data_IF_091639043023
#
_entry.id   IF_091639043023
#
_cell.length_a   1.000
_cell.length_b   1.000
_cell.length_c   1.000
_cell.angle_alpha   90.00
_cell.angle_beta   90.00
_cell.angle_gamma   90.00
#
_symmetry.space_group_name_H-M   'P 1'
#
loop_
_entity.id
_entity.type
_entity.pdbx_description
1 polymer ?
#
# COMPACT_ATOMS: atom_id res chain seq x y z
N UNK A 1 -16.96 19.45 -18.83
CA UNK A 1 -16.22 18.41 -19.00
C UNK A 1 -15.80 19.04 -17.23
N UNK A 2 -16.59 18.17 -16.25
CA UNK A 2 -16.31 18.06 -15.05
C UNK A 2 -15.84 17.21 -14.41
N UNK A 3 -14.49 16.83 -14.12
CA UNK A 3 -14.32 15.23 -13.94
C UNK A 3 -14.48 15.30 -12.34
N UNK A 4 -15.85 14.94 -11.99
CA UNK A 4 -16.52 14.36 -10.40
C UNK A 4 -15.34 14.06 -9.94
N UNK A 5 -14.56 14.77 -9.03
CA UNK A 5 -13.63 14.47 -7.34
C UNK A 5 -15.11 14.02 -6.84
N UNK A 6 -15.62 13.04 -6.89
CA UNK A 6 -16.83 12.72 -5.94
C UNK A 6 -16.67 12.50 -4.79
N UNK A 7 -17.04 13.21 -3.53
CA UNK A 7 -16.66 13.28 -2.19
C UNK A 7 -17.03 12.06 -1.41
N UNK A 8 -16.00 11.27 -1.87
CA UNK A 8 -16.53 9.76 -0.89
C UNK A 8 -15.93 9.96 0.79
N UNK A 9 -16.00 11.55 1.07
CA UNK A 9 -16.08 11.31 2.28
C UNK A 9 -16.97 10.41 3.34
N UNK A 10 -16.33 9.21 4.56
CA UNK A 10 -17.07 8.52 5.43
C UNK A 10 -18.38 7.90 5.06
N UNK A 11 -18.56 6.48 4.21
CA UNK A 11 -19.23 5.88 4.76
C UNK A 11 -18.34 4.59 4.96
N UNK A 12 -19.11 3.64 6.41
CA UNK A 12 -18.71 2.62 6.85
C UNK A 12 -19.40 1.85 5.90
N UNK A 13 -18.73 1.27 4.81
CA UNK A 13 -18.90 -0.31 4.52
C UNK A 13 -18.83 -0.99 5.27
N UNK A 14 -20.38 -1.32 5.42
CA UNK A 14 -20.86 -2.63 6.41
C UNK A 14 -20.71 -4.14 5.87
N UNK A 15 -19.19 -4.54 5.86
CA UNK A 15 -19.10 -6.29 5.17
C UNK A 15 -19.08 -6.73 6.58
N UNK A 16 -19.37 -7.57 7.09
CA UNK A 16 -19.07 -8.66 7.71
C UNK A 16 -18.49 -9.49 7.77
N UNK A 17 -17.35 -9.81 8.59
CA UNK A 17 -17.91 -11.33 8.85
C UNK A 17 -16.55 -10.77 10.33
N UNK A 18 -16.91 -11.32 11.51
CA UNK A 18 -16.86 -12.06 12.69
C UNK A 18 -15.33 -11.54 13.33
N UNK A 19 -15.21 -10.92 14.16
CA UNK A 19 -14.03 -11.22 15.33
C UNK A 19 -13.76 -9.55 16.12
N UNK A 20 -14.46 -9.08 16.79
CA UNK A 20 -14.10 -8.21 18.19
C UNK A 20 -13.33 -7.21 17.90
N UNK A 21 -12.81 -6.80 16.85
CA UNK A 21 -12.11 -5.56 15.98
C UNK A 21 -13.18 -4.77 15.05
N UNK A 22 -13.56 -3.70 15.69
CA UNK A 22 -14.50 -2.64 15.01
C UNK A 22 -13.64 -2.23 13.91
N UNK A 23 -13.24 -1.99 13.08
CA UNK A 23 -12.63 -1.95 12.05
C UNK A 23 -13.46 -1.32 11.08
N UNK A 24 -14.37 -0.17 11.06
CA UNK A 24 -15.10 0.52 10.61
C UNK A 24 -13.77 0.62 8.98
N UNK A 25 -14.38 0.85 7.77
CA UNK A 25 -13.41 0.70 6.58
C UNK A 25 -13.10 2.33 6.54
N UNK A 26 -12.83 3.49 7.95
CA UNK A 26 -11.86 4.23 8.13
C UNK A 26 -10.51 3.91 7.35
N UNK A 27 -10.78 4.53 6.11
CA UNK A 27 -9.89 3.90 4.95
C UNK A 27 -8.14 4.56 5.61
N UNK A 28 -7.53 3.13 5.05
CA UNK A 28 -5.91 2.83 5.59
C UNK A 28 -5.14 4.41 4.92
N UNK A 29 -4.13 4.76 5.35
CA UNK A 29 -3.52 5.42 5.05
C UNK A 29 -2.80 5.42 3.61
N UNK A 30 -3.00 6.16 2.40
CA UNK A 30 -2.57 5.62 1.24
C UNK A 30 -1.14 5.83 0.79
N UNK A 31 -0.63 4.64 0.55
CA UNK A 31 0.73 4.63 0.34
C UNK A 31 1.18 5.22 -1.21
N UNK A 32 2.27 5.97 -1.03
CA UNK A 32 3.03 6.68 -2.10
C UNK A 32 4.36 6.17 -2.38
N UNK A 33 4.54 6.36 -3.87
CA UNK A 33 6.36 6.42 -3.90
C UNK A 33 7.00 6.80 -2.49
N UNK A 34 8.03 6.52 -2.42
CA UNK A 34 9.10 6.45 -1.35
C UNK A 34 8.58 5.69 0.08
N UNK A 35 7.63 5.66 0.22
CA UNK A 35 6.93 5.19 1.59
C UNK A 35 7.24 3.65 2.01
N UNK A 36 7.73 3.71 3.11
CA UNK A 36 8.64 2.10 3.50
C UNK A 36 7.90 0.98 3.77
N UNK A 37 8.18 -0.12 3.43
CA UNK A 37 7.71 -1.29 4.02
C UNK A 37 9.34 -1.82 4.80
N UNK A 38 8.07 -2.80 5.32
CA UNK A 38 9.38 -3.51 6.05
C UNK A 38 8.91 -5.26 6.04
N UNK A 39 10.86 -5.89 5.33
CA UNK A 39 10.67 -7.20 5.25
C UNK A 39 10.87 -8.34 5.96
N UNK A 40 10.18 -9.32 6.35
CA UNK A 40 11.05 -10.46 7.41
C UNK A 40 11.58 -11.68 6.49
N UNK A 41 11.67 -11.46 5.40
CA UNK A 41 12.03 -12.24 4.74
C UNK A 41 13.83 -12.44 4.53
N UNK A 42 13.93 -13.78 5.11
CA UNK A 42 15.60 -13.77 5.16
C UNK A 42 15.81 -14.90 3.93
N UNK A 43 16.72 -14.28 3.30
CA UNK A 43 17.34 -15.18 2.07
C UNK A 43 18.47 -16.11 2.93
N UNK A 44 17.81 -17.53 2.62
CA UNK A 44 19.10 -18.86 3.13
C UNK A 44 20.64 -18.68 2.43
N UNK A 45 21.01 -18.92 2.99
CA UNK A 45 22.60 -18.27 2.92
C UNK A 45 23.65 -18.21 3.91
N UNK A 46 25.14 -18.71 4.15
CA UNK A 46 26.22 -18.95 5.45
C UNK A 46 26.99 -17.65 5.35
N UNK A 47 26.93 -16.32 5.83
CA UNK A 47 25.77 -16.12 6.60
C UNK A 47 24.36 -15.80 5.77
N UNK A 48 23.34 -16.18 7.06
CA UNK A 48 21.82 -15.46 6.69
C UNK A 48 21.50 -14.24 6.23
N UNK A 49 21.01 -13.82 4.99
CA UNK A 49 21.07 -12.37 5.27
C UNK A 49 19.17 -11.45 5.23
N UNK A 50 19.49 -10.86 6.66
CA UNK A 50 18.19 -10.57 6.33
C UNK A 50 17.74 -9.52 5.82
N UNK A 51 16.60 -9.53 4.76
CA UNK A 51 15.96 -8.35 4.26
C UNK A 51 15.57 -6.93 5.28
N UNK A 52 16.12 -5.87 4.72
CA UNK A 52 15.70 -4.95 5.21
C UNK A 52 14.45 -4.08 4.33
N UNK A 53 13.33 -3.83 5.09
CA UNK A 53 12.67 -3.27 4.19
C UNK A 53 13.40 -1.74 3.76
N UNK A 54 12.65 -0.98 2.23
CA UNK A 54 13.40 0.10 2.11
C UNK A 54 11.43 0.48 1.24
N UNK A 55 12.31 1.98 0.53
CA UNK A 55 11.24 2.50 -0.19
C UNK A 55 10.44 1.82 -1.31
N UNK A 56 9.03 2.02 -1.31
CA UNK A 56 8.75 2.15 -2.80
C UNK A 56 8.87 2.50 -3.65
N UNK A 57 9.39 2.41 -4.77
CA UNK A 57 10.51 2.89 -6.50
C UNK A 57 9.37 2.74 -7.35
N UNK A 58 8.44 2.20 -7.44
CA UNK A 58 7.20 2.18 -8.51
C UNK A 58 6.91 1.08 -9.14
N UNK A 59 6.49 1.46 -10.71
CA UNK A 59 6.08 2.30 -11.25
C UNK A 59 5.06 3.61 -10.83
N UNK A 60 4.26 2.67 -9.71
CA UNK A 60 3.33 3.66 -9.28
C UNK A 60 1.98 4.32 -10.43
N UNK A 61 1.21 5.10 -9.96
CA UNK A 61 0.16 5.86 -10.19
C UNK A 61 0.63 7.42 -10.78
N UNK A 62 1.20 7.58 -11.73
CA UNK A 62 1.83 9.07 -11.75
C UNK A 62 0.76 9.90 -12.16
N UNK A 63 -0.10 9.66 -12.49
CA UNK A 63 -1.75 10.65 -12.68
C UNK A 63 -2.71 10.92 -11.33
N UNK A 64 -2.01 10.06 -10.86
CA UNK A 64 -2.73 10.10 -9.04
C UNK A 64 -1.97 10.62 -8.09
N UNK A 65 -2.12 11.45 -7.88
CA UNK A 65 -0.97 12.46 -6.85
C UNK A 65 -1.84 12.43 -5.37
N UNK A 66 -1.32 11.54 -4.21
CA UNK A 66 -1.58 11.30 -2.62
C UNK A 66 -0.29 12.82 -2.18
N UNK A 67 -0.66 13.51 -1.69
CA UNK A 67 0.23 14.71 -0.81
C UNK A 67 1.41 15.14 -1.73
N UNK A 68 1.02 15.44 -3.18
CA UNK A 68 1.84 15.15 -3.78
C UNK A 68 2.99 14.83 -4.12
N UNK A 69 3.08 13.36 -3.99
CA UNK A 69 3.88 12.09 -4.39
C UNK A 69 2.59 11.11 -5.60
N UNK A 70 3.03 10.40 -6.02
CA UNK A 70 2.46 9.52 -6.90
C UNK A 70 2.23 8.34 -5.83
N UNK A 71 1.12 8.32 -6.31
CA UNK A 71 0.18 6.94 -4.96
C UNK A 71 0.52 5.76 -5.46
N UNK A 72 0.94 4.70 -4.99
CA UNK A 72 1.73 3.17 -4.69
C UNK A 72 0.52 2.50 -4.90
N UNK A 73 0.50 1.54 -6.29
CA UNK A 73 -0.81 0.37 -6.80
C UNK A 73 0.16 -1.14 -6.31
N UNK A 74 -0.93 -1.82 -6.22
CA UNK A 74 -0.58 -3.47 -6.85
C UNK A 74 0.63 -3.27 -8.02
N UNK A 75 1.87 -4.34 -7.28
CA UNK A 75 2.64 -4.28 -8.47
C UNK A 75 3.52 -3.89 -8.29
N UNK A 76 3.66 -2.67 -7.68
CA UNK A 76 4.97 -1.76 -7.31
C UNK A 76 5.97 -2.67 -6.49
N UNK A 77 7.36 -2.39 -7.56
CA UNK A 77 8.09 -2.54 -6.68
C UNK A 77 8.85 -1.69 -5.35
N UNK A 78 9.02 -2.41 -4.54
CA UNK A 78 10.16 -2.22 -3.12
C UNK A 78 11.34 -2.66 -2.90
N UNK A 79 12.23 -1.13 -2.64
CA UNK A 79 13.45 -1.72 -2.52
C UNK A 79 14.30 -2.54 -1.41
N UNK A 80 14.54 -3.77 -1.25
CA UNK A 80 14.60 -4.87 -0.48
C UNK A 80 16.05 -4.90 -0.15
N UNK A 81 16.53 -5.21 0.37
CA UNK A 81 17.72 -6.11 0.93
C UNK A 81 17.99 -7.48 0.42
N UNK A 82 18.24 -7.77 -1.09
CA UNK A 82 18.08 -8.96 -1.63
C UNK A 82 17.40 -8.64 -3.11
N UNK A 83 16.30 -9.37 -3.25
CA UNK A 83 15.42 -9.13 -4.38
C UNK A 83 14.77 -8.05 -4.12
N UNK A 84 14.25 -7.36 -5.24
CA UNK A 84 13.37 -6.53 -5.49
C UNK A 84 11.74 -7.15 -4.38
N UNK A 85 11.44 -6.13 -3.60
CA UNK A 85 10.27 -6.54 -3.17
C UNK A 85 8.78 -6.52 -4.16
N UNK A 86 7.74 -6.64 -3.73
CA UNK A 86 6.41 -5.94 -5.20
C UNK A 86 5.58 -6.13 -4.14
N UNK A 87 4.64 -4.97 -4.04
CA UNK A 87 3.08 -4.67 -3.36
C UNK A 87 2.22 -6.17 -4.12
N UNK A 88 2.01 -6.84 -2.48
CA UNK A 88 1.34 -8.18 -3.40
C UNK A 88 -0.28 -8.07 -3.22
N UNK A 89 -0.82 -6.93 -2.44
CA UNK A 89 -2.53 -6.49 -2.05
C UNK A 89 -2.82 -4.93 -1.92
N UNK A 90 -3.99 -4.86 -2.40
CA UNK A 90 -4.10 -2.96 -2.17
C UNK A 90 -5.43 -2.87 -1.75
N UNK A 91 -6.10 -1.81 -1.94
CA UNK A 91 -7.43 -1.87 -1.52
C UNK A 91 -8.49 -2.60 -3.01
N UNK A 92 -9.18 -3.20 -2.38
CA UNK A 92 -10.25 -3.41 -3.40
C UNK A 92 -11.47 -2.59 -3.42
N UNK A 93 -11.57 -1.49 -3.05
CA UNK A 93 -12.95 -0.72 -3.79
C UNK A 93 -11.88 0.59 -4.93
N UNK A 94 -11.07 1.05 -4.52
CA UNK A 94 -10.30 1.87 -4.75
C UNK A 94 -9.29 1.68 -6.07
N UNK A 95 -9.44 2.13 -7.04
CA UNK A 95 -8.13 1.53 -8.32
C UNK A 95 -7.85 2.74 -9.05
N UNK A 96 -6.38 3.09 -8.45
CA UNK A 96 -5.23 4.00 -9.49
C UNK A 96 -5.25 3.33 -10.54
N UNK A 97 -5.42 4.23 -12.01
CA UNK A 97 -5.18 3.70 -12.96
C UNK A 97 -5.28 2.28 -13.59
N UNK A 98 -6.34 1.80 -12.86
CA UNK A 98 -7.05 0.08 -13.02
C UNK A 98 -6.45 -0.54 -12.29
N UNK A 99 -5.17 -0.68 -11.47
CA UNK A 99 -4.76 -1.08 -10.64
C UNK A 99 -5.00 -0.97 -8.93
N UNK A 100 -5.39 -1.80 -8.15
CA UNK A 100 -5.98 -1.89 -6.48
C UNK A 100 -4.56 -1.05 -6.00
N UNK A 101 -5.41 0.42 -5.28
CA UNK A 101 -4.66 1.06 -4.37
C UNK A 101 -3.79 0.49 -3.15
N UNK A 102 -2.13 0.96 -3.00
CA UNK A 102 -1.37 0.45 -1.87
C UNK A 102 -1.95 1.22 -0.69
N UNK A 103 -1.94 1.22 0.40
CA UNK A 103 -2.42 1.08 1.74
C UNK A 103 -1.08 0.65 2.57
N UNK A 104 -1.38 1.48 3.98
CA UNK A 104 -0.53 0.93 5.18
C UNK A 104 -0.86 -0.35 5.44
N UNK A 105 -0.20 -1.00 5.89
CA UNK A 105 -0.45 -2.32 6.76
C UNK A 105 -0.61 -3.22 5.49
N UNK A 106 -0.71 -2.54 3.93
CA UNK A 106 -0.63 -3.90 2.57
C UNK A 106 0.22 -4.80 2.65
N UNK A 107 -0.02 -5.83 2.63
CA UNK A 107 1.55 -7.17 2.08
C UNK A 107 2.20 -6.98 1.13
N UNK A 108 3.20 -7.02 1.31
CA UNK A 108 4.30 -7.18 0.06
C UNK A 108 4.63 -8.97 -0.30
N UNK A 109 5.32 -9.00 -1.27
CA UNK A 109 5.16 -10.68 -1.77
C UNK A 109 6.50 -11.37 -1.05
N UNK A 110 7.39 -10.47 -0.07
CA UNK A 110 7.87 -10.76 0.98
C UNK A 110 7.61 -11.56 2.06
N UNK A 111 5.94 -11.13 2.41
CA UNK A 111 5.40 -11.54 3.79
C UNK A 111 5.98 -10.64 4.28
N UNK A 112 6.32 -9.21 4.13
CA UNK A 112 6.32 -7.72 4.44
C UNK A 112 5.06 -6.62 4.64
N UNK A 113 5.21 -5.78 5.20
CA UNK A 113 4.13 -5.17 5.12
C UNK A 113 4.75 -3.73 4.34
N UNK A 114 4.17 -2.62 3.78
CA UNK A 114 4.19 -1.13 3.75
C UNK A 114 3.94 -0.94 5.25
N UNK A 115 4.47 0.27 5.84
CA UNK A 115 4.42 0.95 7.24
C UNK A 115 4.49 2.21 7.54
N UNK A 116 4.46 2.96 6.08
CA UNK A 116 4.23 4.31 6.19
C UNK A 116 3.20 4.99 5.25
N UNK A 117 2.69 5.71 4.98
CA UNK A 117 1.33 6.10 3.97
C UNK A 117 1.32 7.77 4.31
N UNK A 118 0.65 8.28 3.37
CA UNK A 118 0.03 9.61 3.56
C UNK A 118 -1.42 9.61 4.86
N UNK A 119 -1.17 10.16 5.82
CA UNK A 119 -2.34 10.54 7.03
C UNK A 119 -3.55 11.08 6.76
N UNK A 120 -3.59 11.83 5.33
CA UNK A 120 -4.30 12.90 4.99
C UNK A 120 -5.09 12.16 4.00
N UNK A 121 -4.77 11.28 3.45
CA UNK A 121 -5.44 10.55 2.15
C UNK A 121 -5.68 9.07 2.71
N UNK A 122 -6.88 8.45 2.83
CA UNK A 122 -7.46 7.49 3.17
C UNK A 122 -8.10 6.47 2.33
N UNK A 123 -7.76 5.39 1.86
CA UNK A 123 -8.27 4.65 1.03
C UNK A 123 -8.78 3.11 1.27
N UNK A 124 -10.20 2.93 1.15
CA UNK A 124 -11.16 2.08 1.93
C UNK A 124 -10.51 0.51 1.22
#
# INVERSE_FOLDING_TARGET
MSVGISRQFNRCDYQSLNTNHFFCIMGAPAARLTDMHVCPMVTPGVPPIPHVGGPITGPGAPTVLVASMPASVVGDMAVCVGLPDTVAMGSTTVLLGGKPAARLGDPTAHGGKIVLGAPTVLFG
#
